data_IF_413781163154
#
_entry.id   IF_413781163154
#
_cell.length_a   1.000
_cell.length_b   1.000
_cell.length_c   1.000
_cell.angle_alpha   90.00
_cell.angle_beta   90.00
_cell.angle_gamma   90.00
#
_symmetry.space_group_name_H-M   'P 1'
#
loop_
_entity.id
_entity.type
_entity.pdbx_description
1 polymer ?
#
# COMPACT_ATOMS: atom_id res chain seq x y z
N UNK A 1 -0.77 -15.17 -19.80
CA UNK A 1 -0.46 -16.04 -19.77
C UNK A 1 1.03 -16.71 -19.79
N UNK A 2 2.13 -15.48 -19.32
CA UNK A 2 3.37 -15.84 -19.79
C UNK A 2 4.24 -15.80 -18.52
N UNK A 3 3.35 -16.28 -16.86
CA UNK A 3 3.50 -15.80 -15.58
C UNK A 3 4.22 -16.94 -15.04
N UNK A 4 4.22 -18.29 -14.95
CA UNK A 4 4.70 -19.47 -15.00
C UNK A 4 5.47 -20.62 -15.89
N UNK A 5 6.66 -20.30 -16.02
CA UNK A 5 7.34 -21.26 -16.44
C UNK A 5 7.50 -22.50 -15.77
N UNK A 6 7.12 -23.11 -15.10
CA UNK A 6 7.68 -23.87 -14.30
C UNK A 6 5.63 -24.49 -13.95
N UNK A 7 6.25 -26.05 -13.94
CA UNK A 7 4.41 -27.02 -14.18
C UNK A 7 3.85 -26.50 -12.82
N UNK A 8 4.92 -26.65 -11.38
CA UNK A 8 4.28 -26.64 -9.95
C UNK A 8 3.45 -25.18 -10.07
N UNK A 9 4.15 -24.32 -10.28
CA UNK A 9 3.31 -22.97 -10.53
C UNK A 9 2.16 -22.66 -11.59
N UNK A 10 2.27 -23.64 -12.20
CA UNK A 10 0.93 -23.47 -12.68
C UNK A 10 -0.62 -24.64 -11.90
N UNK A 11 0.35 -25.36 -11.73
CA UNK A 11 -0.80 -26.38 -11.26
C UNK A 11 -1.43 -25.74 -9.87
N UNK A 12 -0.75 -24.86 -9.60
CA UNK A 12 -0.91 -24.33 -8.06
C UNK A 12 -1.79 -22.75 -8.36
N UNK A 13 -1.65 -22.32 -9.35
CA UNK A 13 -2.35 -21.17 -9.64
C UNK A 13 -3.88 -21.63 -10.55
N UNK A 14 -3.97 -22.83 -11.30
CA UNK A 14 -4.95 -23.20 -11.28
C UNK A 14 -5.86 -24.37 -10.13
N UNK A 15 -5.55 -24.90 -9.51
CA UNK A 15 -5.88 -25.04 -8.03
C UNK A 15 -6.07 -24.19 -7.26
N UNK A 16 -5.64 -22.81 -7.53
CA UNK A 16 -6.20 -21.43 -6.74
C UNK A 16 -7.81 -20.81 -7.14
N UNK A 17 -7.54 -20.72 -8.88
CA UNK A 17 -9.20 -20.54 -9.38
C UNK A 17 -10.20 -21.44 -9.41
N UNK A 18 -9.83 -23.02 -9.35
CA UNK A 18 -10.90 -23.94 -9.09
C UNK A 18 -11.67 -23.53 -7.78
N UNK A 19 -10.49 -23.51 -6.66
CA UNK A 19 -10.95 -23.27 -5.28
C UNK A 19 -11.65 -22.03 -4.93
N UNK A 20 -11.06 -21.26 -5.36
CA UNK A 20 -11.83 -19.95 -5.56
C UNK A 20 -13.21 -19.62 -6.08
N UNK A 21 -13.69 -20.60 -7.39
CA UNK A 21 -15.02 -20.63 -7.72
C UNK A 21 -16.12 -21.28 -7.17
N UNK A 22 -15.39 -22.60 -6.42
CA UNK A 22 -16.49 -23.26 -5.83
C UNK A 22 -16.22 -22.61 -4.51
N UNK A 23 -15.79 -21.89 -4.32
CA UNK A 23 -15.89 -21.27 -2.70
C UNK A 23 -16.75 -19.93 -2.92
N UNK A 24 -17.00 -19.39 -4.46
CA UNK A 24 -17.59 -18.45 -4.51
C UNK A 24 -18.89 -18.76 -4.87
N UNK A 25 -19.57 -19.63 -5.76
CA UNK A 25 -20.53 -20.33 -6.00
C UNK A 25 -21.56 -20.75 -4.32
N UNK A 26 -20.64 -20.88 -3.71
CA UNK A 26 -21.38 -21.95 -2.53
C UNK A 26 -21.49 -20.55 -1.25
N UNK A 27 -20.32 -19.54 -1.07
CA UNK A 27 -20.43 -18.94 0.18
C UNK A 27 -19.53 -17.55 -0.52
N UNK A 28 -20.68 -16.66 -1.24
CA UNK A 28 -19.83 -15.42 -1.82
C UNK A 28 -19.72 -13.85 -0.71
N UNK A 29 -20.23 -14.29 0.30
CA UNK A 29 -19.74 -13.12 1.14
C UNK A 29 -18.59 -14.22 2.43
N UNK A 30 -18.66 -15.19 2.17
CA UNK A 30 -17.31 -15.60 2.74
C UNK A 30 -15.99 -15.14 1.74
N UNK A 31 -16.04 -15.66 0.17
CA UNK A 31 -14.87 -15.45 -0.86
C UNK A 31 -14.97 -13.90 -0.42
N UNK A 32 -15.41 -12.78 -0.43
CA UNK A 32 -15.40 -11.68 -0.90
C UNK A 32 -14.63 -11.14 0.86
N UNK A 33 -15.01 -11.33 1.70
CA UNK A 33 -14.39 -11.99 2.86
C UNK A 33 -12.81 -12.27 3.15
N UNK A 34 -12.73 -12.77 2.15
CA UNK A 34 -11.20 -13.58 2.01
C UNK A 34 -10.55 -12.62 1.11
N UNK A 35 -11.29 -12.44 -0.35
CA UNK A 35 -10.78 -11.16 -1.06
C UNK A 35 -10.21 -9.84 -0.86
N UNK A 36 -11.09 -9.37 0.14
CA UNK A 36 -11.04 -8.21 0.90
C UNK A 36 -10.20 -8.23 2.03
N UNK A 37 -9.63 -9.44 2.60
CA UNK A 37 -8.73 -9.40 3.70
C UNK A 37 -7.67 -8.45 3.45
N UNK A 38 -7.05 -7.63 4.39
CA UNK A 38 -6.11 -6.69 4.55
C UNK A 38 -4.55 -7.56 4.16
N UNK A 39 -5.16 -8.48 4.91
CA UNK A 39 -3.03 -9.03 4.27
C UNK A 39 -3.00 -9.89 3.17
N UNK A 40 -4.13 -10.21 2.09
CA UNK A 40 -3.81 -10.71 1.07
C UNK A 40 -4.24 -10.48 -0.19
N UNK A 41 -5.11 -8.95 -0.31
CA UNK A 41 -5.29 -8.17 -1.48
C UNK A 41 -4.22 -7.19 -1.62
N UNK A 42 -3.34 -7.52 -2.69
CA UNK A 42 -2.08 -7.07 -3.70
C UNK A 42 -2.89 -5.93 -4.41
N UNK A 43 -2.75 -4.75 -4.31
CA UNK A 43 -3.21 -3.55 -5.10
C UNK A 43 -2.42 -3.26 -6.02
N UNK A 44 -1.15 -3.19 -5.90
CA UNK A 44 0.05 -2.92 -7.19
C UNK A 44 1.36 -3.54 -6.67
N UNK A 45 1.81 -4.14 -7.45
CA UNK A 45 3.14 -4.56 -7.22
C UNK A 45 4.28 -4.03 -8.37
N UNK A 46 5.56 -3.77 -7.98
CA UNK A 46 6.59 -3.64 -9.64
C UNK A 46 7.82 -2.72 -8.35
N UNK A 47 8.55 -2.57 -9.37
CA UNK A 47 9.87 -2.45 -8.66
C UNK A 47 10.23 -0.60 -8.62
N UNK A 48 10.27 0.11 -7.41
CA UNK A 48 10.87 1.08 -7.10
C UNK A 48 12.21 1.49 -6.66
N UNK A 49 12.61 2.37 -7.24
CA UNK A 49 14.28 2.99 -6.35
C UNK A 49 13.69 3.64 -4.88
N UNK A 50 13.65 3.39 -3.97
CA UNK A 50 13.36 3.91 -2.93
C UNK A 50 15.19 4.56 -1.86
N UNK A 51 15.00 5.98 -1.54
CA UNK A 51 16.29 6.65 -1.03
C UNK A 51 15.93 6.08 0.46
N UNK A 52 17.53 5.34 0.90
CA UNK A 52 17.53 5.44 2.19
C UNK A 52 17.87 6.51 3.00
N UNK A 53 17.31 6.62 4.38
CA UNK A 53 17.08 7.48 5.49
C UNK A 53 18.39 7.60 5.70
N UNK A 54 19.30 9.15 5.92
CA UNK A 54 20.48 9.60 6.70
C UNK A 54 21.52 10.14 5.42
N UNK A 55 22.47 11.10 6.47
CA UNK A 55 23.26 11.68 5.61
C UNK A 55 23.71 10.97 4.26
N UNK A 56 24.71 9.82 4.50
CA UNK A 56 24.49 9.06 3.25
C UNK A 56 23.32 8.45 2.55
N UNK A 57 22.28 9.44 2.08
CA UNK A 57 21.32 8.61 1.62
C UNK A 57 21.89 8.03 0.03
N UNK A 58 21.17 6.55 0.09
CA UNK A 58 21.15 5.89 -1.52
C UNK A 58 20.01 5.60 -1.72
N UNK A 59 19.74 5.55 -2.83
CA UNK A 59 19.05 4.74 -3.86
C UNK A 59 19.26 3.43 -3.93
N UNK A 60 18.02 2.42 -3.59
CA UNK A 60 18.46 1.42 -3.33
C UNK A 60 16.75 0.95 -4.60
N UNK A 61 17.23 -0.01 -5.65
CA UNK A 61 15.90 -0.57 -5.82
C UNK A 61 15.76 -1.97 -5.37
N UNK A 62 14.16 -1.81 -5.05
CA UNK A 62 12.99 -2.40 -4.02
C UNK A 62 12.07 -3.26 -4.82
N UNK A 63 11.70 -4.82 -5.23
CA UNK A 63 10.81 -4.77 -5.64
C UNK A 63 9.50 -4.93 -4.52
N UNK A 64 8.52 -4.05 -4.80
CA UNK A 64 7.53 -3.54 -4.28
C UNK A 64 5.88 -4.15 -3.72
N UNK A 65 5.32 -4.28 -2.80
CA UNK A 65 4.31 -5.02 -3.35
C UNK A 65 2.84 -4.38 -1.90
N UNK A 66 2.18 -3.67 -3.00
CA UNK A 66 1.31 -2.68 -1.87
C UNK A 66 0.14 -3.51 -1.93
N UNK A 67 -0.09 -3.96 -0.21
CA UNK A 67 -0.81 -4.31 0.02
C UNK A 67 -2.19 -3.43 0.68
N UNK A 68 -3.33 -4.01 0.95
CA UNK A 68 -4.52 -3.00 1.74
C UNK A 68 -4.02 -2.85 3.35
N UNK A 69 -2.55 -3.73 4.05
CA UNK A 69 -2.56 -3.32 5.20
C UNK A 69 -1.08 -2.31 5.04
N UNK A 70 -0.32 -2.17 3.85
CA UNK A 70 0.69 -1.16 3.50
C UNK A 70 1.88 -1.99 2.60
N UNK A 71 3.11 -1.57 2.79
CA UNK A 71 4.07 -1.96 1.70
C UNK A 71 4.71 -2.77 2.14
N UNK A 72 5.13 -3.67 1.49
CA UNK A 72 6.16 -4.86 1.81
C UNK A 72 7.40 -5.00 0.39
N UNK A 73 8.56 -4.57 1.27
CA UNK A 73 9.66 -4.47 0.37
C UNK A 73 10.36 -5.75 0.40
N UNK A 74 10.93 -6.18 -0.78
CA UNK A 74 12.11 -7.38 -1.50
C UNK A 74 13.45 -6.69 -2.04
N UNK A 75 14.48 -7.23 -1.63
CA UNK A 75 15.65 -7.07 -2.21
C UNK A 75 15.53 -7.74 -4.05
N UNK A 76 16.30 -6.83 -4.31
CA UNK A 76 15.84 -7.41 -6.16
C UNK A 76 17.48 -8.39 -6.13
N UNK A 77 17.72 -8.82 -5.45
CA UNK A 77 19.25 -9.40 -5.55
C UNK A 77 18.75 -10.92 -6.64
N UNK A 78 18.13 -10.66 -7.35
CA UNK A 78 17.84 -11.67 -8.90
C UNK A 78 16.83 -12.79 -8.45
N UNK A 79 16.55 -12.66 -6.95
CA UNK A 79 15.56 -13.57 -6.48
C UNK A 79 16.16 -14.84 -6.22
N UNK A 80 17.34 -14.97 -6.19
CA UNK A 80 18.40 -15.75 -6.32
C UNK A 80 18.28 -16.96 -5.17
N UNK A 81 18.53 -16.15 -3.89
CA UNK A 81 18.53 -16.78 -2.72
C UNK A 81 16.54 -16.86 -2.14
N UNK A 82 16.63 -18.24 -0.80
CA UNK A 82 15.47 -17.62 -0.30
C UNK A 82 15.32 -16.89 1.00
N UNK A 83 16.44 -16.18 1.07
CA UNK A 83 16.36 -14.67 1.63
C UNK A 83 16.45 -13.49 0.43
N UNK A 84 15.93 -13.79 -0.19
CA UNK A 84 15.45 -12.87 -1.37
C UNK A 84 13.68 -13.03 -1.23
N UNK A 85 13.45 -14.05 -1.05
CA UNK A 85 11.96 -14.30 -1.01
C UNK A 85 11.54 -14.09 0.33
N UNK A 86 12.58 -13.78 1.07
CA UNK A 86 11.74 -12.89 2.14
C UNK A 86 11.73 -11.44 2.92
N UNK A 87 9.99 -11.04 3.45
CA UNK A 87 10.16 -9.63 3.27
C UNK A 87 10.74 -9.26 4.27
N UNK A 88 11.37 -7.86 4.02
CA UNK A 88 12.81 -7.45 4.43
C UNK A 88 11.77 -6.52 5.70
N UNK A 89 11.06 -5.65 5.02
CA UNK A 89 10.41 -4.65 5.98
C UNK A 89 9.05 -4.63 5.60
N UNK A 90 8.36 -4.47 6.29
CA UNK A 90 6.51 -4.22 5.99
C UNK A 90 6.44 -2.89 6.84
N UNK A 91 6.11 -2.01 6.16
CA UNK A 91 5.81 -0.59 6.04
C UNK A 91 3.94 -0.09 6.31
N UNK A 92 3.93 -0.11 7.47
CA UNK A 92 1.87 -0.03 7.66
C UNK A 92 1.60 1.19 7.25
N UNK A 93 0.38 1.13 6.15
CA UNK A 93 0.14 2.68 5.39
C UNK A 93 -1.21 3.15 6.17
N UNK A 94 -0.98 3.81 6.91
CA UNK A 94 -2.30 4.44 8.65
C UNK A 94 -2.78 5.90 7.58
N UNK A 95 -2.12 6.12 8.05
CA UNK A 95 -2.02 8.17 7.97
C UNK A 95 -1.17 8.62 7.27
N UNK A 96 -1.00 9.11 6.04
CA UNK A 96 -0.09 9.46 5.04
C UNK A 96 -0.99 10.37 3.84
N UNK A 97 0.28 11.30 3.34
CA UNK A 97 -0.37 11.83 2.02
C UNK A 97 0.78 11.41 0.70
N UNK A 98 0.13 11.58 -0.38
CA UNK A 98 1.09 11.40 -1.37
C UNK A 98 1.90 12.99 -2.17
N UNK A 99 2.64 12.99 -2.38
CA UNK A 99 2.98 14.08 -2.82
C UNK A 99 4.16 13.96 -4.13
N UNK A 100 4.13 14.32 -5.52
CA UNK A 100 4.93 14.15 -6.26
C UNK A 100 6.01 14.94 -6.14
N UNK A 101 7.31 15.05 -6.70
CA UNK A 101 8.58 15.20 -6.36
C UNK A 101 9.16 15.82 -7.66
N UNK A 102 9.94 16.92 -7.66
CA UNK A 102 10.14 17.40 -8.73
C UNK A 102 11.79 16.54 -8.94
N UNK A 103 12.55 16.83 -10.03
CA UNK A 103 13.75 16.17 -10.24
C UNK A 103 14.99 17.24 -9.97
N UNK A 104 14.66 18.33 -9.69
CA UNK A 104 15.45 19.66 -9.64
C UNK A 104 15.41 19.48 -7.66
N UNK A 105 14.53 19.03 -6.86
CA UNK A 105 14.82 18.53 -5.68
C UNK A 105 15.29 17.07 -5.24
N UNK A 106 15.24 16.27 -6.05
CA UNK A 106 15.34 14.65 -5.71
C UNK A 106 16.46 14.70 -6.47
N UNK A 107 16.82 14.66 -7.55
CA UNK A 107 18.40 14.58 -8.31
C UNK A 107 18.07 13.00 -9.52
N UNK A 108 16.43 13.06 -9.13
CA UNK A 108 16.44 11.81 -10.18
C UNK A 108 14.74 11.73 -10.87
N UNK A 109 14.05 11.64 -11.66
CA UNK A 109 13.18 11.51 -12.68
C UNK A 109 11.88 10.57 -11.80
N UNK A 110 10.81 11.02 -12.01
CA UNK A 110 9.71 9.89 -11.32
C UNK A 110 9.36 9.58 -10.24
N UNK A 111 9.92 11.03 -9.15
CA UNK A 111 9.71 10.78 -8.27
C UNK A 111 8.40 11.39 -7.28
N UNK A 112 8.12 10.46 -5.92
CA UNK A 112 6.81 11.31 -5.03
C UNK A 112 7.29 10.60 -3.85
N UNK A 113 7.15 11.65 -3.02
CA UNK A 113 7.08 11.29 -1.61
C UNK A 113 5.16 10.29 -0.85
N UNK A 114 5.51 10.01 0.48
CA UNK A 114 4.98 9.42 1.17
C UNK A 114 5.53 9.77 2.16
N UNK A 115 4.76 10.96 2.96
CA UNK A 115 4.53 11.55 3.77
C UNK A 115 3.68 11.29 5.11
N UNK A 116 4.17 10.74 6.23
CA UNK A 116 3.26 10.55 6.95
C UNK A 116 2.44 11.47 7.95
N UNK A 117 1.58 11.52 8.86
CA UNK A 117 1.09 12.29 9.88
C UNK A 117 1.49 11.87 11.24
N UNK A 118 1.81 13.18 11.93
CA UNK A 118 2.38 12.99 13.08
C UNK A 118 2.12 12.07 13.86
N UNK A 119 0.81 11.84 13.96
CA UNK A 119 0.06 10.69 14.82
C UNK A 119 0.39 9.03 14.14
N UNK A 120 0.79 9.03 12.84
CA UNK A 120 1.00 7.03 12.77
C UNK A 120 2.42 6.81 13.06
N UNK A 121 2.32 5.56 13.43
CA UNK A 121 3.05 4.57 13.78
C UNK A 121 4.46 4.70 12.73
N UNK A 122 4.44 5.27 11.65
CA UNK A 122 6.02 5.21 11.24
C UNK A 122 5.75 7.17 10.90
N UNK A 123 6.68 7.78 11.12
CA UNK A 123 6.90 8.91 10.87
C UNK A 123 7.95 9.42 9.92
N UNK A 124 8.90 8.93 9.27
CA UNK A 124 9.61 9.38 8.55
C UNK A 124 9.11 9.12 7.26
N UNK A 125 9.26 10.57 6.36
CA UNK A 125 8.73 9.99 4.83
C UNK A 125 9.71 9.30 4.12
N UNK A 126 9.10 8.87 3.37
CA UNK A 126 9.75 8.36 2.41
C UNK A 126 9.37 8.62 0.75
N UNK A 127 10.70 8.50 0.36
CA UNK A 127 11.13 8.92 -0.91
C UNK A 127 11.51 8.25 -2.15
N UNK A 128 10.76 8.33 -3.07
CA UNK A 128 10.18 6.93 -4.35
C UNK A 128 10.71 7.52 -5.44
N UNK A 129 11.43 6.83 -6.53
CA UNK A 129 11.78 7.41 -8.08
C UNK A 129 11.12 5.97 -8.66
N UNK A 130 9.94 5.87 -9.55
CA UNK A 130 9.11 4.84 -10.72
C UNK A 130 10.11 4.50 -11.76
N UNK A 131 9.99 3.37 -12.56
CA UNK A 131 11.15 3.34 -13.76
C UNK A 131 10.71 4.35 -14.85
N UNK A 132 9.05 4.64 -15.01
CA UNK A 132 8.67 5.69 -15.95
C UNK A 132 7.22 6.86 -15.47
N UNK A 133 7.11 7.61 -15.84
CA UNK A 133 5.88 8.38 -15.58
C UNK A 133 4.46 7.73 -15.28
N UNK A 134 4.92 6.74 -16.10
CA UNK A 134 3.60 6.11 -16.17
C UNK A 134 3.11 5.16 -15.25
N UNK A 135 4.20 4.54 -14.38
CA UNK A 135 4.66 3.47 -13.37
C UNK A 135 4.49 4.49 -12.02
N UNK A 136 4.82 5.93 -12.29
CA UNK A 136 4.65 6.73 -10.81
C UNK A 136 3.14 6.94 -10.57
N UNK A 137 2.44 7.33 -11.74
CA UNK A 137 1.38 7.69 -11.96
C UNK A 137 0.41 6.50 -11.33
N UNK A 138 0.58 5.18 -12.03
CA UNK A 138 0.04 4.45 -11.15
C UNK A 138 0.24 3.98 -9.95
N UNK A 139 1.30 4.27 -9.18
CA UNK A 139 1.46 3.60 -7.85
C UNK A 139 1.24 5.09 -7.07
N UNK A 140 0.74 6.17 -7.47
CA UNK A 140 0.38 7.00 -6.62
C UNK A 140 -1.38 7.44 -6.83
N UNK A 141 -2.13 6.79 -7.85
CA UNK A 141 -3.28 6.10 -7.67
C UNK A 141 -3.74 5.43 -6.85
N UNK A 142 -2.70 4.15 -6.71
CA UNK A 142 -3.17 2.97 -5.80
C UNK A 142 -2.85 3.14 -4.89
N UNK A 143 -1.74 4.14 -4.28
CA UNK A 143 -1.92 4.76 -2.67
C UNK A 143 -2.89 6.03 -2.70
N UNK A 144 -3.08 6.45 -3.24
CA UNK A 144 -4.63 7.33 -3.15
C UNK A 144 -5.97 6.11 -2.80
N UNK A 145 -6.07 5.38 -3.91
CA UNK A 145 -7.32 4.18 -3.47
C UNK A 145 -6.75 3.52 -2.08
N UNK A 146 -5.80 2.93 -2.17
CA UNK A 146 -5.52 2.51 -0.39
C UNK A 146 -6.15 3.65 0.49
N UNK A 147 -5.65 5.07 0.84
CA UNK A 147 -5.81 5.80 1.87
C UNK A 147 -7.44 5.75 1.35
N UNK A 148 -8.24 6.20 0.84
CA UNK A 148 -9.76 5.94 0.40
C UNK A 148 -10.23 4.61 1.14
N UNK A 149 -10.07 3.66 0.78
CA UNK A 149 -10.58 2.67 1.52
C UNK A 149 -10.17 2.08 2.87
N UNK A 150 -8.96 2.41 3.14
CA UNK A 150 -8.53 2.66 4.55
C UNK A 150 -9.26 3.42 5.31
N UNK A 151 -9.66 5.05 4.90
CA UNK A 151 -10.68 5.75 5.82
C UNK A 151 -11.84 5.47 5.91
N UNK A 152 -12.57 4.92 4.68
CA UNK A 152 -13.46 4.71 5.14
C UNK A 152 -14.11 3.63 5.71
N UNK A 153 -12.75 2.30 5.66
CA UNK A 153 -12.75 1.20 6.40
C UNK A 153 -13.30 1.40 8.45
N UNK A 154 -12.54 2.99 8.49
CA UNK A 154 -11.94 3.19 10.01
C UNK A 154 -13.59 4.07 10.21
N UNK A 155 -13.56 4.95 9.35
CA UNK A 155 -15.09 6.06 9.36
C UNK A 155 -16.19 5.00 10.16
N UNK A 156 -16.46 3.78 9.34
CA UNK A 156 -17.50 2.78 9.64
C UNK A 156 -17.32 2.48 10.99
N UNK A 157 -16.26 2.28 11.89
CA UNK A 157 -15.41 1.42 13.01
C UNK A 157 -16.06 2.80 14.15
N UNK A 158 -15.81 3.67 13.63
CA UNK A 158 -15.52 5.29 14.59
C UNK A 158 -16.76 5.48 14.95
N UNK A 159 -18.14 5.35 13.56
CA UNK A 159 -19.18 5.87 13.93
C UNK A 159 -20.16 4.92 14.37
N UNK A 160 -20.04 3.79 14.51
CA UNK A 160 -20.37 2.74 15.33
C UNK A 160 -20.05 3.10 16.69
N UNK A 161 -18.91 3.15 16.89
CA UNK A 161 -17.87 3.12 18.40
C UNK A 161 -19.12 4.87 19.14
N UNK A 162 -19.06 5.67 18.54
CA UNK A 162 -19.63 6.74 18.71
C UNK A 162 -21.57 6.93 18.82
N UNK A 163 -21.83 6.13 17.95
CA UNK A 163 -23.11 5.63 18.38
C UNK A 163 -23.65 4.98 19.39
N UNK A 164 -22.84 4.16 19.86
CA UNK A 164 -22.80 3.16 20.90
C UNK A 164 -22.67 4.39 22.31
N UNK A 165 -21.78 5.17 21.88
CA UNK A 165 -21.87 6.34 22.96
C UNK A 165 -22.93 7.35 23.22
N UNK A 166 -23.61 7.74 22.31
CA UNK A 166 -24.80 8.07 22.03
C UNK A 166 -24.51 9.81 21.50
N UNK A 167 -23.09 9.70 20.81
CA UNK A 167 -22.95 10.98 19.54
C UNK A 167 -23.34 10.14 18.14
N UNK A 168 -24.25 11.28 17.45
CA UNK A 168 -24.77 10.92 16.41
C UNK A 168 -23.98 12.13 15.49
N UNK A 169 -22.89 12.08 14.85
CA UNK A 169 -22.07 12.42 13.72
C UNK A 169 -23.14 13.11 12.32
N UNK A 170 -23.54 14.26 11.80
CA UNK A 170 -23.91 14.30 11.12
C UNK A 170 -22.68 13.72 9.41
N UNK A 171 -23.73 12.69 8.33
CA UNK A 171 -22.69 11.74 7.28
C UNK A 171 -22.44 13.52 6.87
N UNK A 172 -22.83 14.56 6.53
CA UNK A 172 -22.35 15.64 5.46
C UNK A 172 -21.61 16.94 6.38
N UNK A 173 -21.45 16.51 7.39
CA UNK A 173 -20.31 17.36 8.30
C UNK A 173 -19.24 17.72 7.95
N UNK A 174 -18.47 18.33 7.62
CA UNK A 174 -16.81 18.99 6.98
C UNK A 174 -16.80 19.86 8.00
N UNK A 175 -16.42 19.58 9.29
CA UNK A 175 -15.49 20.66 10.62
C UNK A 175 -14.30 20.49 10.18
N UNK A 176 -14.21 21.35 9.29
CA UNK A 176 -12.37 22.13 9.18
C UNK A 176 -12.00 23.01 10.70
N UNK A 177 -11.36 21.88 10.94
CA UNK A 177 -10.85 21.84 12.14
C UNK A 177 -9.01 22.01 12.46
N UNK A 178 -8.66 22.80 12.48
CA UNK A 178 -6.84 22.59 12.45
C UNK A 178 -6.83 21.71 13.20
N UNK A 179 -6.54 20.47 12.52
CA UNK A 179 -6.66 19.53 13.75
C UNK A 179 -5.18 18.64 13.49
N UNK A 180 -4.77 18.16 14.70
CA UNK A 180 -3.63 16.80 14.82
C UNK A 180 -3.04 15.80 13.42
N UNK A 181 -3.62 15.49 12.41
CA UNK A 181 -3.78 14.85 11.15
C UNK A 181 -2.49 15.48 10.64
N UNK A 182 -2.32 16.74 10.57
CA UNK A 182 -1.12 17.84 9.68
C UNK A 182 -0.11 16.55 8.97
N UNK A 183 0.04 16.59 7.76
CA UNK A 183 1.25 16.00 7.52
C UNK A 183 2.90 16.61 8.16
N UNK A 184 3.30 16.11 8.08
CA UNK A 184 4.60 16.61 9.15
C UNK A 184 5.24 17.58 8.26
N UNK A 185 5.78 18.89 8.14
CA UNK A 185 5.76 19.56 7.64
C UNK A 185 7.51 19.26 7.62
N UNK A 186 8.28 19.05 5.95
CA UNK A 186 9.60 18.95 5.42
C UNK A 186 10.09 20.47 5.65
#
# INVERSE_FOLDING_TARGET
>A
MLAANDLDKKKLLMRYKRLKQEVLQRDSAFTNKVMRNFFTCIRKVGTLNKKSPGFLARWQTRFVVLSNAGLIYFKVGDMQSKEDLSPQHFKPLNDFVVKEASEAETGKPNCFYIIFCKSSLVTTPMLLSAPTPHDMKEWINALRLHQIDVIASRATFFERKLERCGVRVPRASILITQGFNAPVQQ
#
